data_IF_467665265013
#
_entry.id   IF_467665265013
#
_cell.length_a   1.000
_cell.length_b   1.000
_cell.length_c   1.000
_cell.angle_alpha   90.00
_cell.angle_beta   90.00
_cell.angle_gamma   90.00
#
_symmetry.space_group_name_H-M   'P 1'
#
loop_
_entity.id
_entity.type
_entity.pdbx_description
1 polymer ?
#
# COMPACT_ATOMS: atom_id res chain seq x y z
N UNK A 1 9.45 25.70 -21.01
CA UNK A 1 9.72 24.93 -21.61
C UNK A 1 8.86 23.33 -20.95
N UNK A 2 7.78 23.13 -21.08
CA UNK A 2 6.29 22.49 -20.30
C UNK A 2 6.58 20.97 -20.95
N UNK A 3 7.56 20.17 -21.14
CA UNK A 3 7.60 19.13 -21.57
C UNK A 3 6.58 18.53 -21.39
N UNK A 4 5.83 18.06 -22.86
CA UNK A 4 4.67 17.18 -23.03
C UNK A 4 3.78 16.99 -21.51
N UNK A 5 2.80 18.12 -21.60
CA UNK A 5 1.36 17.72 -20.80
C UNK A 5 1.26 15.93 -20.58
N UNK A 6 0.32 15.97 -19.66
CA UNK A 6 0.17 14.64 -19.16
C UNK A 6 -0.66 13.88 -19.98
N UNK A 7 -1.62 14.55 -20.66
CA UNK A 7 -2.80 14.31 -21.96
C UNK A 7 -2.06 13.18 -23.11
N UNK A 8 -0.43 13.82 -22.83
CA UNK A 8 0.33 12.92 -24.34
C UNK A 8 0.98 11.98 -23.59
N UNK A 9 1.09 11.44 -22.40
CA UNK A 9 1.20 10.27 -21.72
C UNK A 9 0.22 9.23 -21.84
N UNK A 10 -0.95 9.42 -21.76
CA UNK A 10 -2.59 8.65 -22.00
C UNK A 10 -2.24 8.56 -23.24
N UNK A 11 -1.53 9.46 -24.40
CA UNK A 11 -1.98 8.91 -25.66
C UNK A 11 -0.97 7.69 -26.06
N UNK A 12 0.33 7.97 -25.07
CA UNK A 12 1.33 7.21 -25.70
C UNK A 12 1.00 5.78 -24.84
N UNK A 13 0.63 5.70 -23.19
CA UNK A 13 0.31 4.36 -23.03
C UNK A 13 -0.73 3.63 -24.18
N UNK A 14 -1.60 4.29 -24.30
CA UNK A 14 -3.00 3.99 -25.16
C UNK A 14 -2.28 3.13 -26.56
N UNK A 15 -1.61 3.34 -27.30
CA UNK A 15 -0.11 2.96 -28.56
C UNK A 15 0.18 1.51 -27.84
N UNK A 16 1.19 2.02 -26.76
CA UNK A 16 1.66 1.32 -26.56
C UNK A 16 0.86 -0.18 -26.08
N UNK A 17 -0.30 0.09 -25.39
CA UNK A 17 -1.67 -1.52 -25.08
C UNK A 17 -1.42 -1.69 -26.30
N UNK A 18 -2.46 -0.68 -27.37
CA UNK A 18 -2.68 -1.44 -28.65
C UNK A 18 -1.26 -2.21 -29.58
N UNK A 19 -0.38 -2.00 -29.69
CA UNK A 19 0.64 -2.70 -30.21
C UNK A 19 1.14 -3.87 -29.61
N UNK A 20 1.59 -3.89 -28.06
CA UNK A 20 1.49 -5.17 -27.35
C UNK A 20 0.48 -6.10 -27.19
N UNK A 21 -1.16 -5.43 -27.59
CA UNK A 21 -1.89 -5.98 -26.94
C UNK A 21 -2.15 -6.37 -25.56
N UNK A 22 -3.62 -6.54 -25.07
CA UNK A 22 -3.88 -6.31 -23.35
C UNK A 22 -3.36 -7.68 -23.53
N UNK A 23 -3.58 -8.87 -23.68
CA UNK A 23 -3.06 -10.17 -23.72
C UNK A 23 -1.68 -10.34 -23.32
N UNK A 24 -0.87 -9.79 -23.73
CA UNK A 24 0.57 -9.82 -23.35
C UNK A 24 1.30 -8.75 -22.76
N UNK A 25 0.61 -7.76 -21.80
CA UNK A 25 0.25 -6.90 -20.91
C UNK A 25 -0.12 -7.41 -19.81
N UNK A 26 -1.48 -8.40 -20.11
CA UNK A 26 -1.82 -8.88 -18.78
C UNK A 26 -0.74 -9.70 -18.65
N UNK A 27 0.26 -10.70 -18.88
CA UNK A 27 0.44 -11.85 -18.48
C UNK A 27 2.15 -11.20 -17.88
N UNK A 28 2.86 -10.50 -18.90
CA UNK A 28 3.44 -9.81 -17.83
C UNK A 28 3.59 -8.91 -16.63
N UNK A 29 2.12 -8.03 -17.03
CA UNK A 29 1.81 -7.23 -15.82
C UNK A 29 0.90 -8.07 -14.84
N UNK A 30 0.76 -9.16 -14.56
CA UNK A 30 0.62 -10.22 -13.75
C UNK A 30 1.82 -10.86 -13.07
N UNK A 31 2.68 -11.02 -13.93
CA UNK A 31 4.08 -11.48 -13.04
C UNK A 31 4.70 -10.08 -12.02
N UNK A 32 4.89 -9.35 -12.75
CA UNK A 32 4.93 -7.74 -12.42
C UNK A 32 4.52 -7.21 -11.06
N UNK A 33 2.80 -7.04 -11.52
CA UNK A 33 2.08 -6.52 -10.84
C UNK A 33 2.05 -7.43 -9.38
N UNK A 34 2.11 -8.62 -8.88
CA UNK A 34 2.11 -9.49 -8.13
C UNK A 34 3.46 -8.95 -7.52
N UNK A 35 4.55 -9.08 -8.03
CA UNK A 35 5.88 -8.93 -7.19
C UNK A 35 6.08 -7.43 -6.55
N UNK A 36 5.38 -6.14 -7.49
CA UNK A 36 5.16 -5.20 -6.92
C UNK A 36 4.02 -5.07 -6.09
N UNK A 37 2.80 -5.67 -5.71
CA UNK A 37 2.02 -5.98 -4.81
C UNK A 37 2.53 -6.51 -3.60
N UNK A 38 2.89 -7.75 -3.42
CA UNK A 38 3.82 -8.34 -2.09
C UNK A 38 4.63 -7.02 -1.58
N UNK A 39 5.41 -6.69 -2.75
CA UNK A 39 6.45 -5.42 -1.71
C UNK A 39 6.20 -4.23 -1.38
N UNK A 40 4.43 -3.95 -1.69
CA UNK A 40 3.80 -2.77 -1.52
C UNK A 40 2.97 -2.74 -0.09
N UNK A 41 2.57 -4.64 -0.18
CA UNK A 41 1.98 -5.12 0.82
C UNK A 41 3.27 -4.98 2.30
N UNK A 42 4.41 -5.56 2.29
CA UNK A 42 5.42 -5.45 2.84
C UNK A 42 6.05 -4.40 3.43
N UNK A 43 5.69 -3.29 2.35
CA UNK A 43 5.90 -1.97 3.04
C UNK A 43 4.77 -0.92 3.37
N UNK A 44 3.55 -1.72 3.37
CA UNK A 44 2.41 -0.76 4.73
C UNK A 44 2.47 -2.01 5.91
N UNK A 45 2.77 -3.09 5.56
CA UNK A 45 2.72 -3.66 6.80
C UNK A 45 4.29 -3.67 7.66
N UNK A 46 5.33 -2.98 7.27
CA UNK A 46 6.39 -2.69 7.66
C UNK A 46 6.16 -1.30 8.53
N UNK A 47 4.87 -0.69 7.95
CA UNK A 47 4.80 1.26 8.28
C UNK A 47 3.60 0.54 9.83
N UNK A 48 2.55 -0.23 9.22
CA UNK A 48 1.64 -0.58 10.21
C UNK A 48 2.12 -1.44 11.13
N UNK A 49 3.07 -2.08 11.65
CA UNK A 49 4.18 -2.55 12.48
C UNK A 49 4.80 -1.24 13.51
N UNK A 50 5.03 -0.37 12.52
CA UNK A 50 5.07 0.88 13.43
C UNK A 50 4.77 1.98 14.25
N UNK A 51 3.05 1.57 13.94
CA UNK A 51 1.59 1.36 14.31
C UNK A 51 1.16 1.15 15.17
N UNK A 52 0.98 0.03 15.54
CA UNK A 52 0.84 -1.29 16.67
C UNK A 52 1.57 -1.26 18.01
N UNK A 53 2.72 -0.51 17.73
CA UNK A 53 3.22 -0.42 18.90
C UNK A 53 3.27 0.72 19.88
N UNK A 54 2.27 1.38 19.49
CA UNK A 54 1.50 3.07 20.34
C UNK A 54 0.17 2.33 21.07
N UNK A 55 -0.42 0.99 20.67
CA UNK A 55 -1.66 0.85 21.18
C UNK A 55 -1.44 -0.38 22.64
N UNK A 56 -0.21 -0.88 22.59
CA UNK A 56 -0.43 -1.60 24.16
C UNK A 56 0.21 -0.79 25.24
N UNK A 57 -0.51 0.58 25.67
CA UNK A 57 -0.36 0.49 26.61
C UNK A 57 -0.96 1.82 27.11
N UNK A 58 -2.28 1.67 26.98
CA UNK A 58 -3.34 2.01 27.59
C UNK A 58 -4.65 0.91 27.97
N UNK A 59 -4.20 -0.33 28.56
CA UNK A 59 -5.58 -0.76 29.07
C UNK A 59 -4.71 -1.59 30.32
N UNK A 60 -4.33 -1.15 31.48
CA UNK A 60 -3.79 -1.76 32.85
C UNK A 60 -3.86 -1.13 33.82
N UNK A 61 -4.56 -0.28 34.10
CA UNK A 61 -4.53 0.50 35.53
C UNK A 61 -6.23 1.26 35.83
N UNK A 62 -7.10 0.40 35.66
CA UNK A 62 -8.51 0.58 36.44
C UNK A 62 -9.06 -0.53 36.79
N UNK A 63 -8.41 -1.29 37.41
CA UNK A 63 -9.32 -2.42 37.77
C UNK A 63 -8.38 -3.08 39.29
N UNK A 64 -8.48 -2.22 40.21
CA UNK A 64 -7.45 -3.07 41.56
C UNK A 64 -7.48 -1.19 42.64
N UNK A 65 -8.11 -0.81 42.53
CA UNK A 65 -7.93 0.08 44.30
C UNK A 65 -9.28 0.51 44.43
N UNK A 66 -11.03 -0.34 45.36
CA UNK A 66 -11.49 0.13 45.79
C UNK A 66 -11.30 -0.94 47.38
N UNK A 67 -10.54 -1.33 47.87
CA UNK A 67 -10.87 -2.24 48.96
C UNK A 67 -9.64 -1.36 49.89
N UNK A 68 -10.26 0.14 50.34
CA UNK A 68 -9.63 0.29 51.45
C UNK A 68 -10.01 2.11 51.94
N UNK A 69 -11.20 1.74 52.16
CA UNK A 69 -12.09 2.14 53.65
C UNK A 69 -13.08 1.65 54.32
N UNK A 70 -12.72 1.32 55.37
CA UNK A 70 -13.49 0.68 56.30
C UNK A 70 -12.80 1.48 57.82
#
# INVERSE_FOLDING_TARGET
MGSFSIWHWIIVLVIVVLVFGTKKLRNVGKDLGGAVHDFKKGLNEGSDEAKKDDVIEHQADESGNKDKQA
#
